data_IF_371622142209
#
_entry.id   IF_371622142209
#
_cell.length_a   1.000
_cell.length_b   1.000
_cell.length_c   1.000
_cell.angle_alpha   90.00
_cell.angle_beta   90.00
_cell.angle_gamma   90.00
#
_symmetry.space_group_name_H-M   'P 1'
#
loop_
_entity.id
_entity.type
_entity.pdbx_description
1 polymer ?
#
# COMPACT_ATOMS: atom_id res chain seq x y z
N UNK A 1 -14.40 50.58 -31.17
CA UNK A 1 -13.88 50.87 -29.94
C UNK A 1 -13.76 49.48 -29.37
N UNK A 2 -12.53 49.11 -29.12
CA UNK A 2 -12.42 47.88 -28.56
C UNK A 2 -11.92 47.82 -27.26
N UNK A 3 -12.89 47.57 -25.75
CA UNK A 3 -12.64 47.74 -24.73
C UNK A 3 -11.35 47.31 -23.99
N UNK A 4 -10.43 47.81 -23.66
CA UNK A 4 -8.90 47.27 -23.25
C UNK A 4 -8.73 46.52 -22.07
N UNK A 5 -10.07 46.21 -21.43
CA UNK A 5 -9.93 45.55 -20.57
C UNK A 5 -10.60 43.89 -20.17
N UNK A 6 -10.74 43.72 -21.47
CA UNK A 6 -10.85 41.93 -22.05
C UNK A 6 -9.37 41.05 -21.88
N UNK A 7 -8.56 41.97 -22.86
CA UNK A 7 -6.71 41.47 -22.89
C UNK A 7 -6.35 41.14 -20.87
N UNK A 8 -6.44 41.91 -20.16
CA UNK A 8 -6.05 41.96 -19.32
C UNK A 8 -6.34 40.82 -18.16
N UNK A 9 -7.69 40.72 -18.30
CA UNK A 9 -8.75 39.47 -17.75
C UNK A 9 -8.48 38.05 -18.24
N UNK A 10 -7.98 37.91 -19.41
CA UNK A 10 -7.26 36.81 -20.34
C UNK A 10 -5.59 36.44 -19.79
N UNK A 11 -5.36 37.28 -19.48
CA UNK A 11 -3.62 37.77 -18.98
C UNK A 11 -3.73 37.06 -17.84
N UNK A 12 -4.67 37.44 -16.63
CA UNK A 12 -4.63 36.93 -15.52
C UNK A 12 -5.06 35.62 -15.25
N UNK A 13 -5.76 35.08 -16.18
CA UNK A 13 -6.60 33.52 -16.01
C UNK A 13 -5.92 32.84 -16.44
N UNK A 14 -4.55 33.30 -17.22
CA UNK A 14 -3.79 32.47 -17.89
C UNK A 14 -2.64 31.83 -16.76
N UNK A 15 -2.35 33.54 -16.34
CA UNK A 15 -0.96 33.44 -15.09
C UNK A 15 -2.00 32.57 -13.58
N UNK A 16 -3.05 32.55 -13.56
CA UNK A 16 -3.52 31.94 -12.51
C UNK A 16 -4.08 30.27 -12.84
N UNK A 17 -4.39 29.91 -13.95
CA UNK A 17 -3.85 28.34 -14.45
C UNK A 17 -2.55 27.66 -14.79
N UNK A 18 -1.80 29.04 -14.84
CA UNK A 18 -0.37 28.40 -15.09
C UNK A 18 0.43 27.96 -13.38
N UNK A 19 -0.14 28.53 -12.56
CA UNK A 19 -0.07 29.05 -11.25
C UNK A 19 -0.64 27.56 -10.38
N UNK A 20 -2.15 27.48 -10.86
CA UNK A 20 -2.90 26.32 -10.71
C UNK A 20 -1.97 24.50 -11.12
N UNK A 21 -1.45 25.15 -12.13
CA UNK A 21 -1.12 24.13 -12.83
C UNK A 21 0.54 23.53 -12.00
N UNK A 22 1.28 24.87 -11.82
CA UNK A 22 2.74 24.33 -11.04
C UNK A 22 2.19 23.91 -9.78
N UNK A 23 1.32 24.43 -9.29
CA UNK A 23 0.80 23.80 -7.69
C UNK A 23 0.50 22.27 -8.23
N UNK A 24 -0.21 22.15 -8.65
CA UNK A 24 -0.56 20.66 -9.08
C UNK A 24 0.81 19.67 -9.43
N UNK A 25 1.54 20.58 -9.93
CA UNK A 25 2.79 19.65 -10.55
C UNK A 25 3.73 19.43 -8.99
N UNK A 26 3.67 20.24 -8.25
CA UNK A 26 4.42 20.25 -6.94
C UNK A 26 4.07 19.43 -5.98
N UNK A 27 2.65 19.07 -5.99
CA UNK A 27 1.94 18.35 -5.40
C UNK A 27 2.02 16.96 -5.21
N UNK A 28 1.77 16.98 -6.81
CA UNK A 28 2.78 15.11 -7.51
C UNK A 28 3.79 15.35 -7.38
N UNK A 29 4.45 15.37 -6.95
CA UNK A 29 6.21 15.52 -6.69
C UNK A 29 6.48 15.10 -4.88
N UNK A 30 5.41 15.82 -4.14
CA UNK A 30 5.28 15.75 -2.99
C UNK A 30 4.61 14.74 -2.22
N UNK A 31 3.92 14.22 -3.43
CA UNK A 31 3.32 12.47 -2.88
C UNK A 31 4.47 11.16 -3.59
N UNK A 32 5.52 11.71 -3.79
CA UNK A 32 6.57 10.98 -3.84
C UNK A 32 6.51 9.75 -2.74
N UNK A 33 5.45 9.28 -2.26
CA UNK A 33 5.42 8.36 -1.38
C UNK A 33 4.94 6.52 -2.20
N UNK A 34 4.90 6.97 -3.62
CA UNK A 34 3.32 5.69 -4.16
C UNK A 34 4.78 5.82 -5.56
N UNK A 35 5.61 5.53 -5.72
CA UNK A 35 6.42 4.93 -6.79
C UNK A 35 8.16 4.66 -6.58
N UNK A 36 8.41 3.46 -5.84
CA UNK A 36 9.56 3.02 -5.20
C UNK A 36 10.08 2.46 -6.54
N UNK A 37 9.95 3.10 -7.96
CA UNK A 37 11.23 2.43 -9.28
C UNK A 37 12.47 3.32 -8.96
N UNK A 38 13.43 2.41 -8.40
CA UNK A 38 14.19 2.73 -8.61
C UNK A 38 15.30 2.57 -9.57
N UNK A 39 15.66 2.91 -10.44
CA UNK A 39 16.30 2.70 -11.92
C UNK A 39 17.39 2.08 -11.15
N UNK A 40 17.69 0.95 -11.41
CA UNK A 40 19.24 0.05 -11.32
C UNK A 40 19.46 0.14 -12.78
N UNK A 41 19.96 1.73 -13.21
CA UNK A 41 20.94 1.37 -14.79
C UNK A 41 21.90 1.68 -14.11
N UNK A 42 23.19 0.60 -13.58
CA UNK A 42 24.23 -0.06 -13.83
C UNK A 42 24.30 -1.38 -13.79
N UNK A 43 24.87 -1.58 -15.23
CA UNK A 43 25.55 -3.41 -14.75
C UNK A 43 24.36 -4.13 -15.01
N UNK A 44 23.44 -4.18 -15.76
CA UNK A 44 23.24 -5.74 -15.93
C UNK A 44 23.99 -6.73 -16.32
N UNK A 45 25.12 -7.08 -15.72
CA UNK A 45 25.86 -8.11 -16.01
C UNK A 45 25.70 -9.40 -14.91
N UNK A 46 25.09 -10.54 -15.62
CA UNK A 46 25.73 -11.69 -15.23
C UNK A 46 25.13 -11.79 -13.57
N UNK A 47 23.78 -11.94 -13.04
CA UNK A 47 23.76 -12.51 -11.28
C UNK A 47 23.18 -14.11 -11.80
N UNK A 48 24.11 -14.76 -11.83
CA UNK A 48 24.19 -16.10 -11.11
C UNK A 48 22.91 -16.09 -10.45
N UNK A 49 21.51 -16.37 -10.68
CA UNK A 49 20.59 -17.03 -9.86
C UNK A 49 20.77 -18.36 -8.88
N UNK A 50 21.73 -17.43 -8.01
CA UNK A 50 21.80 -17.93 -6.45
C UNK A 50 20.33 -18.02 -5.69
N UNK A 51 19.79 -19.28 -5.63
CA UNK A 51 18.41 -19.03 -4.86
C UNK A 51 18.89 -18.80 -3.61
N UNK A 52 19.04 -17.28 -3.34
CA UNK A 52 19.63 -17.20 -1.56
C UNK A 52 17.58 -16.92 -1.57
N UNK A 53 17.42 -18.44 -0.07
CA UNK A 53 16.46 -17.99 0.76
C UNK A 53 16.40 -16.71 1.09
N UNK A 54 14.87 -15.93 0.99
CA UNK A 54 14.52 -14.46 1.37
C UNK A 54 14.94 -14.47 2.81
N UNK A 55 15.40 -12.69 2.99
CA UNK A 55 15.74 -12.74 4.33
C UNK A 55 14.99 -12.20 5.17
N UNK A 56 14.40 -11.74 6.34
CA UNK A 56 13.66 -10.92 6.85
C UNK A 56 13.86 -9.34 6.63
N UNK A 57 15.30 -9.27 6.32
CA UNK A 57 15.39 -7.28 5.87
C UNK A 57 14.54 -7.12 3.66
N UNK A 58 14.36 -8.80 3.92
CA UNK A 58 13.74 -8.27 2.13
C UNK A 58 12.51 -8.20 1.95
N UNK A 59 11.99 -8.59 2.74
CA UNK A 59 10.35 -8.48 2.83
C UNK A 59 9.94 -7.37 3.96
N UNK A 60 10.41 -6.49 4.10
CA UNK A 60 10.28 -5.21 5.69
C UNK A 60 10.28 -4.00 4.73
N UNK A 61 9.03 -2.89 4.88
CA UNK A 61 9.18 -1.49 4.19
C UNK A 61 11.26 -1.12 4.80
N UNK A 62 11.55 -0.70 3.36
CA UNK A 62 12.93 0.27 4.04
C UNK A 62 12.48 1.52 3.84
N UNK A 63 12.81 2.14 5.24
CA UNK A 63 13.65 1.97 6.34
C UNK A 63 12.85 0.78 6.99
N UNK A 64 13.61 -0.33 7.86
CA UNK A 64 13.14 -1.50 7.82
C UNK A 64 12.59 -1.01 9.35
N UNK A 65 12.92 0.17 9.99
CA UNK A 65 12.25 0.32 11.61
C UNK A 65 11.00 0.54 11.43
N UNK A 66 10.43 1.42 9.96
CA UNK A 66 8.90 2.35 10.37
C UNK A 66 8.11 1.13 10.43
N UNK A 67 8.20 -0.50 10.25
CA UNK A 67 7.18 -1.40 10.57
C UNK A 67 6.61 -1.44 11.74
N UNK A 68 5.70 -0.79 12.19
CA UNK A 68 4.74 -1.21 13.62
C UNK A 68 3.95 -2.67 13.23
N UNK A 69 4.40 -3.59 14.54
CA UNK A 69 3.65 -4.52 14.21
C UNK A 69 2.38 -5.03 14.73
N UNK A 70 2.33 -3.72 15.83
CA UNK A 70 1.08 -3.25 16.47
C UNK A 70 -0.21 -2.61 15.74
N UNK A 71 -0.02 -2.57 14.66
CA UNK A 71 -0.90 -1.00 13.91
C UNK A 71 -1.23 -2.13 13.01
N UNK A 72 -2.51 -2.46 12.40
CA UNK A 72 -3.27 -3.39 11.49
C UNK A 72 -2.91 -2.76 10.49
N UNK A 73 -2.64 -3.59 9.20
CA UNK A 73 -2.68 -3.00 7.72
C UNK A 73 -3.14 -2.51 7.40
N UNK A 74 -3.33 -1.09 6.84
CA UNK A 74 -4.32 -0.47 6.42
C UNK A 74 -3.86 -0.02 4.47
N UNK A 75 -5.12 -0.25 3.96
CA UNK A 75 -5.08 0.26 2.50
C UNK A 75 -5.67 1.75 2.65
N UNK A 76 -5.05 2.60 2.43
CA UNK A 76 -6.40 4.07 2.10
C UNK A 76 -7.05 3.88 3.26
N UNK A 77 -6.67 3.89 4.15
CA UNK A 77 -7.21 4.01 5.98
C UNK A 77 -8.79 3.35 5.65
N UNK A 78 -9.19 2.37 4.78
CA UNK A 78 -10.01 1.30 4.69
C UNK A 78 -9.88 0.29 6.00
N UNK A 79 -10.71 -0.07 6.45
CA UNK A 79 -10.57 -1.36 7.33
C UNK A 79 -10.00 -2.95 7.19
N UNK A 80 -9.27 -3.47 7.65
CA UNK A 80 -8.44 -4.62 6.86
C UNK A 80 -9.76 -5.43 6.84
N UNK A 81 -9.73 -6.34 6.09
CA UNK A 81 -10.58 -7.33 5.50
C UNK A 81 -9.64 -8.87 5.98
N UNK A 82 -10.09 -9.50 6.87
CA UNK A 82 -9.30 -10.44 6.89
C UNK A 82 -10.53 -12.12 6.46
N UNK A 83 -9.94 -12.90 5.46
CA UNK A 83 -10.44 -14.17 5.54
C UNK A 83 -10.29 -15.42 6.41
N UNK A 84 -11.00 -15.91 7.12
CA UNK A 84 -10.84 -17.38 7.74
C UNK A 84 -11.39 -18.45 7.16
N UNK A 85 -10.08 -19.36 6.88
CA UNK A 85 -10.50 -20.64 6.36
C UNK A 85 -10.41 -21.60 7.70
N UNK A 86 -11.50 -22.49 8.06
CA UNK A 86 -11.32 -23.44 9.02
C UNK A 86 -11.75 -24.47 8.21
N UNK A 87 -10.95 -25.62 8.73
CA UNK A 87 -10.77 -26.91 8.44
C UNK A 87 -11.29 -27.67 10.01
N UNK A 88 -12.19 -28.69 9.59
CA UNK A 88 -12.26 -29.20 10.69
C UNK A 88 -11.43 -30.90 10.70
N UNK A 89 -10.85 -31.25 11.28
CA UNK A 89 -9.82 -32.11 10.81
C UNK A 89 -10.70 -33.42 11.83
N UNK A 90 -11.11 -33.39 13.38
CA UNK A 90 -11.41 -34.33 14.49
C UNK A 90 -12.54 -33.41 15.16
N UNK A 91 -13.32 -34.51 15.27
CA UNK A 91 -14.70 -33.60 16.22
C UNK A 91 -14.42 -35.24 17.53
N UNK A 92 -13.82 -34.51 18.94
CA UNK A 92 -13.48 -35.42 19.83
C UNK A 92 -14.23 -35.96 20.47
N UNK A 93 -15.22 -35.06 21.00
CA UNK A 93 -16.60 -35.22 22.18
C UNK A 93 -17.38 -34.03 22.00
N UNK A 94 -18.65 -34.38 22.29
CA UNK A 94 -20.17 -33.53 22.67
C UNK A 94 -20.43 -33.58 24.12
N UNK A 95 -20.96 -32.66 24.58
CA UNK A 95 -21.09 -33.03 25.76
C UNK A 95 -22.87 -31.84 25.56
N UNK A 96 -24.10 -32.51 25.73
CA UNK A 96 -25.32 -31.60 25.58
C UNK A 96 -25.69 -31.41 26.88
N UNK A 97 -25.31 -31.64 28.27
CA UNK A 97 -25.74 -31.20 29.36
C UNK A 97 -25.20 -29.80 29.94
N UNK A 98 -23.60 -29.68 28.70
CA UNK A 98 -22.57 -28.26 28.92
C UNK A 98 -23.30 -27.65 27.77
N UNK A 99 -23.77 -27.99 26.88
CA UNK A 99 -23.50 -27.65 25.60
C UNK A 99 -22.28 -27.08 24.71
N UNK A 100 -21.37 -27.78 24.84
CA UNK A 100 -19.99 -28.09 24.88
C UNK A 100 -19.52 -29.37 23.71
N UNK A 101 -18.92 -28.91 22.92
CA UNK A 101 -17.37 -29.58 21.69
C UNK A 101 -16.43 -29.60 21.82
N UNK A 102 -15.31 -30.62 21.75
CA UNK A 102 -14.12 -30.15 21.77
C UNK A 102 -13.95 -30.82 20.10
N UNK A 103 -13.04 -30.30 19.22
CA UNK A 103 -12.57 -30.58 18.04
C UNK A 103 -10.80 -30.16 17.51
N UNK A 104 -10.65 -30.31 17.31
CA UNK A 104 -9.19 -30.35 16.60
C UNK A 104 -9.77 -29.66 14.70
N UNK A 105 -9.07 -28.17 15.07
CA UNK A 105 -8.78 -27.87 13.49
C UNK A 105 -8.18 -27.07 13.00
N UNK A 106 -7.70 -26.74 11.72
CA UNK A 106 -6.72 -25.95 10.92
C UNK A 106 -7.41 -24.46 11.21
N UNK A 107 -6.85 -23.58 11.28
CA UNK A 107 -7.29 -22.07 11.25
C UNK A 107 -5.89 -21.76 10.40
N UNK A 108 -6.69 -20.75 9.58
CA UNK A 108 -5.45 -20.04 7.91
C UNK A 108 -6.40 -18.31 8.50
N UNK A 109 -5.53 -17.53 8.22
CA UNK A 109 -6.07 -16.43 7.65
C UNK A 109 -5.21 -15.81 6.49
N UNK A 110 -6.36 -15.12 5.23
CA UNK A 110 -5.42 -14.65 4.39
C UNK A 110 -5.98 -13.03 4.52
#
# INVERSE_FOLDING_TARGET
MQSPTSKLVEFRCLIALAIYLHALEQSIQHCHCVHGYRNNTESAELVSHYESSLSLPDILPIPSKTYDKNRAPKLLGQPTVVYFHVTVLSLDSINEESMTYVTDIFLAQS
#
